data_IF_745928813089
#
_entry.id   IF_745928813089
#
_cell.length_a   1.000
_cell.length_b   1.000
_cell.length_c   1.000
_cell.angle_alpha   90.00
_cell.angle_beta   90.00
_cell.angle_gamma   90.00
#
_symmetry.space_group_name_H-M   'P 1'
#
loop_
_entity.id
_entity.type
_entity.pdbx_description
1 polymer ?
#
# COMPACT_ATOMS: atom_id res chain seq x y z
N UNK A 1 21.09 50.61 51.14
CA UNK A 1 21.46 49.51 51.72
C UNK A 1 20.13 48.65 51.56
N UNK A 2 20.49 47.80 50.63
CA UNK A 2 19.63 47.26 49.55
C UNK A 2 19.37 45.76 50.50
N UNK A 3 18.13 45.55 50.72
CA UNK A 3 17.93 44.58 51.37
C UNK A 3 17.76 43.27 51.19
N UNK A 4 18.52 42.17 51.84
CA UNK A 4 18.89 40.79 51.30
C UNK A 4 17.63 40.22 51.42
N UNK A 5 16.99 40.22 51.11
CA UNK A 5 15.86 39.55 50.69
C UNK A 5 15.22 40.27 48.97
N UNK A 6 15.64 41.43 49.08
CA UNK A 6 15.26 41.93 47.34
C UNK A 6 16.81 41.66 46.69
N UNK A 7 17.17 40.96 47.04
CA UNK A 7 18.79 39.90 45.92
C UNK A 7 18.12 38.63 45.56
N UNK A 8 17.77 38.09 46.79
CA UNK A 8 17.18 36.92 46.29
C UNK A 8 15.92 36.84 45.74
N UNK A 9 15.35 37.37 45.43
CA UNK A 9 14.13 37.90 44.79
C UNK A 9 14.36 37.92 43.16
N UNK A 10 15.38 38.75 43.10
CA UNK A 10 15.90 38.99 41.86
C UNK A 10 17.08 37.82 41.21
N UNK A 11 17.53 37.49 41.79
CA UNK A 11 18.48 36.08 41.44
C UNK A 11 17.57 35.23 41.24
N UNK A 12 16.42 34.71 42.11
CA UNK A 12 14.71 33.76 41.34
C UNK A 12 14.52 34.15 40.20
N UNK A 13 14.11 35.01 39.96
CA UNK A 13 13.86 35.55 38.75
C UNK A 13 14.33 35.86 37.11
N UNK A 14 16.19 35.96 37.50
CA UNK A 14 16.20 35.60 36.47
C UNK A 14 17.24 33.74 36.39
N UNK A 15 16.88 33.49 37.31
CA UNK A 15 16.99 31.69 37.49
C UNK A 15 16.15 31.46 36.46
N UNK A 16 15.26 31.57 35.96
CA UNK A 16 13.16 31.68 35.78
C UNK A 16 13.21 31.75 34.57
N UNK A 17 14.12 32.95 33.96
CA UNK A 17 14.08 33.21 32.82
C UNK A 17 15.25 32.56 32.07
N UNK A 18 15.80 31.48 32.16
CA UNK A 18 16.63 30.89 31.68
C UNK A 18 15.63 29.79 30.88
N UNK A 19 14.45 29.77 29.97
CA UNK A 19 13.86 29.46 28.98
C UNK A 19 15.32 28.63 28.70
N UNK A 20 15.21 27.02 28.25
CA UNK A 20 16.25 27.20 27.58
C UNK A 20 15.79 27.06 25.89
N UNK A 21 16.82 27.75 25.16
CA UNK A 21 16.50 27.94 23.62
C UNK A 21 16.12 26.41 23.37
N UNK A 22 15.10 25.99 22.94
CA UNK A 22 15.00 24.97 22.38
C UNK A 22 16.22 24.14 21.65
N UNK A 23 16.74 23.24 22.47
CA UNK A 23 17.93 22.58 21.74
C UNK A 23 17.04 21.77 20.23
N UNK A 24 17.55 21.60 19.21
CA UNK A 24 17.11 21.48 18.07
C UNK A 24 17.22 19.77 18.08
N UNK A 25 16.19 19.31 18.84
CA UNK A 25 16.28 17.67 19.30
C UNK A 25 16.48 16.97 17.95
N UNK A 26 17.59 16.13 17.95
CA UNK A 26 18.07 14.93 16.86
C UNK A 26 17.52 13.50 16.68
N UNK A 27 17.97 13.01 15.74
CA UNK A 27 17.14 11.55 15.76
C UNK A 27 17.73 10.82 16.86
N UNK A 28 16.15 10.28 17.18
CA UNK A 28 16.41 9.46 18.33
C UNK A 28 17.14 7.93 18.05
N UNK A 29 16.44 7.48 17.19
CA UNK A 29 17.33 6.46 16.13
C UNK A 29 17.29 5.96 14.70
N UNK A 30 18.39 5.37 14.43
CA UNK A 30 18.83 5.46 12.97
C UNK A 30 19.25 3.91 12.42
N UNK A 31 18.56 3.28 11.13
CA UNK A 31 19.59 2.17 11.02
C UNK A 31 19.24 1.70 9.75
N UNK A 32 19.88 0.70 8.68
CA UNK A 32 19.79 -0.16 8.40
C UNK A 32 19.55 -1.24 8.49
N UNK A 33 18.03 -1.90 8.04
CA UNK A 33 17.80 -2.92 8.48
C UNK A 33 17.74 -3.92 7.20
N UNK A 34 18.33 -4.90 7.04
CA UNK A 34 17.94 -5.44 5.75
C UNK A 34 17.60 -6.91 6.11
N UNK A 35 16.61 -7.11 5.60
CA UNK A 35 15.57 -8.26 5.43
C UNK A 35 15.59 -9.12 4.16
N UNK A 36 16.41 -10.50 4.96
CA UNK A 36 16.28 -11.81 4.31
C UNK A 36 15.12 -12.78 4.37
N UNK A 37 13.99 -12.36 3.36
CA UNK A 37 12.89 -13.36 3.62
C UNK A 37 13.11 -13.81 1.94
N UNK A 38 13.09 -15.08 2.05
CA UNK A 38 12.74 -16.03 0.88
C UNK A 38 13.27 -15.46 -0.53
N UNK A 39 14.95 -15.69 -0.40
CA UNK A 39 15.97 -14.83 -1.25
C UNK A 39 15.52 -13.73 -1.86
N UNK A 40 14.71 -12.69 -1.31
CA UNK A 40 14.71 -11.61 -1.73
C UNK A 40 15.41 -10.47 -0.13
N UNK A 41 16.33 -10.25 -0.89
CA UNK A 41 17.35 -8.53 0.14
C UNK A 41 16.96 -7.76 0.16
N UNK A 42 15.51 -6.87 0.67
CA UNK A 42 15.46 -6.26 1.14
C UNK A 42 16.35 -5.25 1.83
N UNK A 43 16.45 -4.01 1.48
CA UNK A 43 17.27 -3.14 2.93
C UNK A 43 16.32 -1.82 2.86
N UNK A 44 15.99 -1.09 4.49
CA UNK A 44 15.25 -0.86 4.86
C UNK A 44 16.28 0.34 5.84
N UNK A 45 16.31 1.94 5.44
CA UNK A 45 16.81 2.49 6.07
C UNK A 45 15.57 2.96 7.32
N UNK A 46 15.44 3.43 8.38
CA UNK A 46 14.79 4.10 9.03
C UNK A 46 15.40 5.05 10.00
N UNK A 47 14.78 6.70 10.21
CA UNK A 47 14.88 7.15 11.01
C UNK A 47 13.69 7.87 11.64
N UNK A 48 13.93 8.21 13.18
CA UNK A 48 13.05 8.53 14.34
C UNK A 48 13.99 9.84 14.69
N UNK A 49 12.49 10.68 14.51
CA UNK A 49 13.09 11.98 14.88
C UNK A 49 11.97 12.73 15.45
N UNK A 50 12.24 13.71 15.91
CA UNK A 50 10.77 14.18 16.91
C UNK A 50 9.91 14.76 15.59
N UNK A 51 8.48 14.74 15.90
CA UNK A 51 7.16 15.23 14.91
C UNK A 51 7.07 16.03 14.51
N UNK A 52 7.58 17.26 15.15
CA UNK A 52 8.18 18.67 14.82
C UNK A 52 8.85 19.04 13.56
N UNK A 53 9.36 17.73 13.45
CA UNK A 53 11.01 17.77 12.23
C UNK A 53 9.97 17.61 10.98
N UNK A 54 10.28 18.37 10.04
CA UNK A 54 9.96 18.03 8.67
C UNK A 54 10.92 17.25 7.94
N UNK A 55 11.01 16.38 6.83
CA UNK A 55 11.85 16.15 5.80
C UNK A 55 11.56 16.00 4.41
N UNK A 56 12.50 16.07 3.72
CA UNK A 56 11.91 16.16 1.93
C UNK A 56 13.25 14.92 1.44
N UNK A 57 12.49 14.15 0.93
CA UNK A 57 13.21 13.26 0.11
C UNK A 57 13.51 13.59 -1.65
N UNK A 58 14.72 13.11 -1.68
CA UNK A 58 14.52 13.15 -3.39
C UNK A 58 15.56 12.68 -3.73
N UNK A 59 15.70 12.69 -5.41
CA UNK A 59 16.96 12.28 -5.77
C UNK A 59 17.66 13.23 -6.81
N UNK A 60 19.29 12.76 -7.12
CA UNK A 60 20.12 13.53 -7.79
C UNK A 60 20.75 12.60 -9.01
N UNK A 61 20.87 13.00 -10.04
CA UNK A 61 21.74 12.23 -10.88
C UNK A 61 23.09 12.61 -10.71
N UNK A 62 24.29 11.90 -11.89
CA UNK A 62 25.38 12.35 -12.12
C UNK A 62 26.03 12.68 -10.71
N UNK A 63 26.49 11.38 -9.49
CA UNK A 63 25.55 10.55 -9.80
C UNK A 63 24.49 10.14 -8.97
N UNK A 64 24.32 9.35 -9.13
CA UNK A 64 23.15 8.66 -8.63
C UNK A 64 23.63 8.74 -6.89
N UNK A 65 21.90 9.42 -6.76
CA UNK A 65 22.05 9.94 -5.06
C UNK A 65 20.57 9.85 -4.47
N UNK A 66 20.29 8.96 -3.32
CA UNK A 66 19.29 9.72 -2.61
C UNK A 66 19.50 10.50 -0.95
N UNK A 67 18.50 12.03 -1.70
CA UNK A 67 18.63 12.80 -0.23
C UNK A 67 17.28 12.92 0.31
N UNK A 68 17.85 13.10 2.04
CA UNK A 68 17.27 12.89 3.13
C UNK A 68 17.31 14.64 3.10
N UNK A 69 16.46 14.85 3.22
CA UNK A 69 16.66 16.33 4.26
C UNK A 69 16.08 16.77 5.08
N UNK A 70 16.48 16.64 6.88
CA UNK A 70 15.57 16.99 7.67
C UNK A 70 15.82 18.29 8.47
N UNK A 71 14.50 19.11 8.46
CA UNK A 71 14.31 20.36 8.84
C UNK A 71 14.59 20.26 9.81
N UNK A 72 14.98 21.25 11.52
CA UNK A 72 14.65 21.47 12.54
C UNK A 72 15.24 20.12 13.16
N UNK A 73 16.15 19.16 12.80
CA UNK A 73 16.60 18.01 13.18
C UNK A 73 18.05 18.21 13.42
N UNK A 74 18.22 17.93 14.81
CA UNK A 74 20.32 18.08 14.79
C UNK A 74 21.05 17.05 14.05
N UNK A 75 22.17 16.99 13.99
CA UNK A 75 22.75 15.51 13.90
C UNK A 75 23.23 14.69 15.19
N UNK A 76 22.69 13.79 15.32
CA UNK A 76 22.77 13.08 16.52
C UNK A 76 23.66 12.10 16.16
N UNK A 77 23.99 11.61 17.83
CA UNK A 77 24.77 10.13 17.33
C UNK A 77 24.47 8.51 16.73
N UNK A 78 23.34 8.67 16.56
CA UNK A 78 22.66 8.02 16.57
C UNK A 78 22.50 7.76 14.65
N UNK A 79 22.37 9.28 13.86
CA UNK A 79 22.84 9.74 12.20
C UNK A 79 24.04 9.16 12.30
N UNK A 80 25.24 9.60 12.88
CA UNK A 80 26.78 9.18 12.74
C UNK A 80 27.07 7.92 12.53
N UNK A 81 26.14 7.39 13.31
CA UNK A 81 26.85 5.62 13.02
C UNK A 81 26.17 5.24 12.11
N UNK A 82 25.32 6.10 11.01
CA UNK A 82 24.65 5.29 10.16
C UNK A 82 25.79 4.68 8.63
N UNK A 83 27.02 5.26 8.24
CA UNK A 83 27.75 5.13 7.40
C UNK A 83 28.25 3.75 7.84
N UNK A 84 29.05 3.77 8.89
CA UNK A 84 29.36 2.42 9.41
C UNK A 84 28.53 1.10 9.42
N UNK A 85 27.17 0.93 9.30
CA UNK A 85 26.08 0.05 8.85
C UNK A 85 26.28 -0.35 7.32
N UNK A 86 26.80 0.20 6.50
CA UNK A 86 27.40 0.24 5.00
C UNK A 86 28.18 -0.74 4.71
N UNK A 87 27.51 -2.59 4.26
CA UNK A 87 28.38 -3.16 4.00
C UNK A 87 29.63 -2.93 2.76
N UNK A 88 30.89 -3.17 3.33
CA UNK A 88 31.88 -2.88 2.74
C UNK A 88 31.35 -3.25 0.78
N UNK A 89 30.60 -4.24 0.92
CA UNK A 89 30.43 -5.07 -0.80
C UNK A 89 29.21 -4.84 -1.03
N UNK A 90 28.49 -4.06 -0.50
CA UNK A 90 27.00 -3.49 -0.53
C UNK A 90 26.64 -3.13 -2.12
N UNK A 91 25.34 -4.22 -2.59
CA UNK A 91 25.18 -3.86 -4.03
C UNK A 91 25.11 -2.94 -4.65
N UNK A 92 23.75 -1.91 -3.50
CA UNK A 92 23.63 -0.62 -4.02
C UNK A 92 23.86 0.77 -3.51
N UNK A 93 24.30 0.51 -2.30
CA UNK A 93 24.75 1.71 -1.37
C UNK A 93 26.44 2.00 -1.73
N UNK A 94 27.19 3.01 -1.95
CA UNK A 94 28.49 3.50 -2.11
C UNK A 94 28.88 3.47 -0.85
N UNK A 95 27.82 4.55 0.09
CA UNK A 95 27.98 5.01 1.41
C UNK A 95 26.75 5.69 1.65
N UNK A 96 27.02 6.46 2.97
CA UNK A 96 26.22 7.19 3.80
C UNK A 96 26.99 9.09 3.97
N UNK A 97 26.19 9.74 3.50
CA UNK A 97 27.09 10.98 4.19
C UNK A 97 25.85 11.66 4.90
N UNK A 98 26.93 12.32 5.90
CA UNK A 98 25.61 13.09 6.71
C UNK A 98 26.32 14.43 6.68
N UNK A 99 25.70 15.69 7.30
CA UNK A 99 25.92 16.64 7.14
C UNK A 99 25.45 18.03 7.22
N UNK A 100 25.23 19.06 7.89
CA UNK A 100 24.21 20.09 8.09
C UNK A 100 24.48 20.78 6.50
N UNK A 101 23.34 20.82 6.11
CA UNK A 101 23.12 21.30 4.85
C UNK A 101 23.31 22.99 5.25
N UNK A 102 22.31 23.85 5.66
CA UNK A 102 21.99 25.04 5.59
C UNK A 102 21.37 24.88 7.40
N UNK A 103 21.88 26.18 8.47
CA UNK A 103 21.55 26.36 9.73
C UNK A 103 19.78 25.40 9.57
N UNK A 104 20.05 25.11 10.88
CA UNK A 104 18.36 24.25 10.87
C UNK A 104 18.47 22.88 10.28
N UNK A 105 18.97 23.18 9.31
CA UNK A 105 18.82 21.39 7.90
C UNK A 105 19.92 20.34 7.97
N UNK A 106 19.46 19.27 8.06
CA UNK A 106 20.06 18.49 8.11
C UNK A 106 20.09 17.32 6.98
N UNK A 107 21.38 17.23 6.22
CA UNK A 107 21.17 16.30 5.18
C UNK A 107 21.56 14.81 5.43
N UNK A 108 21.23 14.04 4.68
CA UNK A 108 21.54 12.90 4.60
C UNK A 108 21.56 12.17 3.17
N UNK A 109 22.88 11.69 2.72
CA UNK A 109 22.72 11.42 1.15
C UNK A 109 23.31 10.02 1.12
N UNK A 110 22.32 9.57 0.74
CA UNK A 110 22.73 8.00 0.10
C UNK A 110 23.41 7.93 -1.55
N UNK A 111 24.69 7.38 -1.60
CA UNK A 111 25.27 7.40 -2.70
C UNK A 111 24.98 6.38 -3.25
N UNK A 112 24.65 5.93 -5.00
CA UNK A 112 24.11 4.51 -5.24
C UNK A 112 25.03 4.54 -6.15
N UNK A 113 25.44 3.23 -5.94
CA UNK A 113 26.76 2.46 -7.05
C UNK A 113 26.46 2.59 -8.47
N UNK A 114 24.92 2.55 -8.63
CA UNK A 114 24.66 1.46 -10.23
C UNK A 114 23.47 2.70 -10.49
N UNK A 115 22.23 1.91 -10.79
CA UNK A 115 20.88 2.42 -11.09
C UNK A 115 20.55 2.69 -9.94
N UNK A 116 19.61 4.36 -9.59
CA UNK A 116 18.92 4.35 -8.72
C UNK A 116 18.10 3.43 -8.41
N UNK A 117 18.03 2.54 -7.52
CA UNK A 117 16.66 1.32 -7.34
C UNK A 117 15.38 1.85 -7.40
N UNK A 118 14.76 1.11 -7.69
CA UNK A 118 13.31 1.52 -7.34
C UNK A 118 12.72 1.62 -5.95
N UNK A 119 13.07 2.37 -4.91
CA UNK A 119 12.57 2.82 -3.50
C UNK A 119 10.95 2.94 -2.78
N UNK A 120 10.96 2.84 -2.04
CA UNK A 120 9.28 3.61 -1.42
C UNK A 120 9.70 4.33 -0.29
N UNK A 121 8.91 5.32 0.04
CA UNK A 121 8.92 6.10 1.08
C UNK A 121 7.53 5.94 2.02
N UNK A 122 8.29 5.45 3.33
CA UNK A 122 7.04 5.84 4.08
C UNK A 122 7.42 6.66 5.74
N UNK A 123 5.99 7.28 5.63
CA UNK A 123 6.24 7.85 6.71
C UNK A 123 5.33 7.56 8.24
N UNK A 124 5.38 7.85 9.67
CA UNK A 124 4.56 7.19 10.36
C UNK A 124 4.41 7.82 11.52
N UNK A 125 3.52 8.33 12.73
CA UNK A 125 4.07 9.00 14.09
C UNK A 125 3.97 8.03 14.24
N UNK A 126 5.12 7.82 15.60
CA UNK A 126 5.21 6.45 16.63
C UNK A 126 4.67 7.02 17.66
N UNK A 127 4.36 8.23 18.02
CA UNK A 127 4.14 9.11 19.06
C UNK A 127 3.25 10.51 18.76
N UNK A 128 3.19 11.24 19.56
CA UNK A 128 2.61 12.32 19.75
C UNK A 128 3.74 13.37 19.71
N UNK A 129 5.12 12.91 19.99
CA UNK A 129 6.23 13.65 19.69
C UNK A 129 7.27 13.16 19.14
N UNK A 130 7.15 11.61 18.64
CA UNK A 130 8.11 11.15 17.41
C UNK A 130 8.27 10.19 16.26
N UNK A 131 8.48 10.47 15.31
CA UNK A 131 7.60 10.07 14.21
C UNK A 131 8.95 9.39 13.43
N UNK A 132 8.81 8.30 12.32
CA UNK A 132 9.57 7.61 11.58
C UNK A 132 9.25 7.96 10.75
N UNK A 133 10.41 8.24 9.79
CA UNK A 133 10.63 8.36 7.95
C UNK A 133 11.78 6.64 7.34
N UNK A 134 10.89 5.92 7.18
CA UNK A 134 11.77 5.11 6.06
C UNK A 134 11.58 4.73 4.72
N UNK A 135 12.76 4.47 4.22
CA UNK A 135 12.88 4.12 2.90
C UNK A 135 13.47 3.41 2.61
N UNK A 136 13.01 1.92 1.71
CA UNK A 136 12.87 0.97 1.16
C UNK A 136 13.14 0.67 -0.18
N UNK A 137 13.93 -0.09 -0.44
CA UNK A 137 14.56 -0.89 -1.63
C UNK A 137 14.73 -2.20 -1.55
N UNK A 138 15.04 -2.69 -2.90
CA UNK A 138 14.59 -4.62 -2.70
C UNK A 138 16.50 -4.08 -3.49
N UNK A 139 17.85 -5.00 -3.12
CA UNK A 139 18.44 -5.48 -3.56
C UNK A 139 18.70 -5.92 -4.78
N UNK A 140 19.19 -5.79 -6.14
CA UNK A 140 18.84 -6.50 -7.28
C UNK A 140 20.31 -7.86 -6.54
N UNK A 141 19.64 -9.04 -6.05
CA UNK A 141 20.47 -10.09 -5.60
C UNK A 141 21.49 -10.02 -6.76
N UNK A 142 22.57 -9.59 -7.15
CA UNK A 142 23.36 -10.54 -8.12
C UNK A 142 24.60 -11.18 -7.13
N UNK A 143 23.79 -12.60 -7.13
CA UNK A 143 25.01 -13.54 -6.50
C UNK A 143 25.82 -13.69 -7.90
N UNK A 144 27.20 -12.96 -7.72
CA UNK A 144 27.76 -13.36 -8.72
C UNK A 144 28.57 -14.61 -8.77
N UNK A 145 27.87 -15.28 -9.26
CA UNK A 145 28.89 -16.78 -9.14
C UNK A 145 29.92 -16.43 -10.50
N UNK A 146 30.63 -17.02 -10.14
CA UNK A 146 31.68 -17.05 -10.95
C UNK A 146 30.87 -17.49 -12.61
N UNK A 147 31.52 -16.96 -13.79
CA UNK A 147 30.91 -17.63 -15.06
C UNK A 147 30.89 -18.72 -15.03
N UNK A 148 30.32 -20.16 -14.90
CA UNK A 148 30.27 -21.30 -15.28
C UNK A 148 31.45 -21.29 -17.02
N UNK A 149 32.40 -22.62 -17.04
CA UNK A 149 33.04 -22.57 -18.16
C UNK A 149 32.03 -22.74 -19.48
N UNK A 150 32.06 -21.84 -20.41
CA UNK A 150 31.03 -21.88 -21.77
C UNK A 150 31.01 -23.36 -21.97
N UNK A 151 29.70 -23.49 -21.96
CA UNK A 151 28.84 -24.76 -22.46
C UNK A 151 28.86 -25.11 -24.06
N UNK A 152 29.16 -26.47 -24.26
CA UNK A 152 29.12 -26.92 -25.99
C UNK A 152 27.86 -25.90 -26.74
N UNK A 153 27.87 -25.03 -27.61
CA UNK A 153 26.97 -24.62 -28.24
C UNK A 153 25.61 -25.42 -28.24
N UNK A 154 25.04 -25.08 -27.17
CA UNK A 154 23.26 -25.44 -27.21
C UNK A 154 22.33 -24.70 -27.56
N UNK A 155 21.28 -24.74 -28.27
CA UNK A 155 20.41 -23.12 -28.59
C UNK A 155 20.30 -22.27 -27.66
N UNK A 156 19.98 -21.27 -27.47
CA UNK A 156 19.40 -20.35 -26.48
C UNK A 156 18.54 -21.03 -26.03
N UNK A 157 18.48 -20.73 -24.16
CA UNK A 157 17.54 -21.46 -24.00
C UNK A 157 15.80 -20.36 -23.47
N UNK A 158 15.57 -19.98 -24.53
CA UNK A 158 13.88 -19.03 -24.57
C UNK A 158 13.83 -19.78 -23.05
N UNK A 159 14.03 -19.39 -22.08
CA UNK A 159 13.20 -19.15 -21.05
C UNK A 159 11.80 -18.38 -21.15
N UNK A 160 10.31 -19.21 -21.38
CA UNK A 160 9.68 -18.05 -21.96
C UNK A 160 9.52 -17.34 -21.05
N UNK A 161 9.33 -15.55 -21.42
CA UNK A 161 9.47 -14.72 -20.73
C UNK A 161 8.04 -14.58 -20.72
N UNK A 162 7.15 -15.22 -21.60
CA UNK A 162 5.94 -15.01 -21.51
C UNK A 162 4.64 -14.84 -20.30
N UNK A 163 3.27 -14.53 -20.05
CA UNK A 163 2.45 -15.26 -18.94
C UNK A 163 2.15 -16.58 -19.64
N UNK A 164 2.36 -17.17 -19.01
CA UNK A 164 1.65 -18.91 -19.21
C UNK A 164 0.33 -18.98 -19.11
N UNK A 165 -0.28 -18.16 -18.11
CA UNK A 165 -1.63 -18.43 -18.13
C UNK A 165 -2.11 -16.95 -17.77
N UNK A 166 -3.33 -16.61 -18.20
CA UNK A 166 -4.24 -15.64 -18.20
C UNK A 166 -5.63 -15.61 -18.13
N UNK A 167 -6.14 -15.48 -16.99
CA UNK A 167 -7.33 -15.93 -16.69
C UNK A 167 -8.07 -15.00 -16.01
N UNK A 168 -9.55 -14.75 -16.55
CA UNK A 168 -10.78 -13.72 -16.26
C UNK A 168 -11.76 -14.66 -15.54
N UNK A 169 -12.37 -14.29 -14.36
CA UNK A 169 -13.03 -15.28 -13.84
C UNK A 169 -14.39 -13.97 -12.93
N UNK A 170 -15.57 -14.36 -13.58
CA UNK A 170 -16.53 -13.43 -12.64
C UNK A 170 -17.18 -14.08 -11.94
N UNK A 171 -17.79 -13.83 -10.83
CA UNK A 171 -18.29 -13.98 -9.65
C UNK A 171 -19.23 -13.07 -8.99
N UNK A 172 -20.16 -13.37 -8.53
CA UNK A 172 -20.83 -12.76 -7.08
C UNK A 172 -19.97 -11.54 -6.19
N UNK A 173 -18.73 -11.67 -5.97
CA UNK A 173 -17.54 -11.34 -5.23
C UNK A 173 -17.24 -9.80 -6.87
N UNK A 174 -17.41 -10.36 -7.72
CA UNK A 174 -16.65 -9.22 -8.89
C UNK A 174 -15.61 -10.10 -9.73
N UNK A 175 -15.03 -9.35 -10.35
CA UNK A 175 -14.30 -9.43 -11.68
C UNK A 175 -12.69 -9.99 -11.14
N UNK A 176 -12.02 -11.11 -11.64
CA UNK A 176 -10.96 -11.10 -11.37
C UNK A 176 -10.38 -11.44 -12.34
N UNK A 177 -9.00 -10.78 -12.39
CA UNK A 177 -7.98 -11.39 -13.75
C UNK A 177 -6.82 -11.88 -12.93
N UNK A 178 -6.21 -12.48 -13.30
CA UNK A 178 -4.78 -13.15 -12.96
C UNK A 178 -3.64 -13.91 -13.85
N UNK A 179 -2.88 -13.03 -14.22
CA UNK A 179 -1.25 -13.86 -14.75
C UNK A 179 -0.70 -14.83 -14.05
N UNK A 180 0.12 -16.00 -15.04
CA UNK A 180 0.53 -16.86 -13.94
C UNK A 180 2.34 -16.32 -15.21
N UNK A 181 3.08 -15.73 -13.93
CA UNK A 181 4.34 -15.20 -15.00
C UNK A 181 5.48 -16.54 -14.48
N UNK A 182 6.29 -16.87 -15.01
CA UNK A 182 7.23 -18.01 -14.84
C UNK A 182 8.10 -17.39 -14.36
N UNK A 183 8.53 -15.84 -14.04
CA UNK A 183 9.52 -15.42 -13.03
C UNK A 183 8.74 -14.05 -12.73
N UNK A 184 9.42 -13.83 -11.23
CA UNK A 184 8.69 -12.02 -11.05
C UNK A 184 8.97 -11.07 -11.92
N UNK A 185 7.96 -10.40 -11.94
CA UNK A 185 7.98 -8.93 -13.03
C UNK A 185 7.28 -8.01 -11.96
N UNK A 186 7.80 -6.59 -13.07
CA UNK A 186 7.03 -5.60 -12.46
C UNK A 186 6.07 -4.92 -13.37
N UNK A 187 5.06 -4.34 -12.59
CA UNK A 187 3.51 -4.00 -12.92
C UNK A 187 3.24 -3.15 -12.66
N UNK A 188 2.82 -2.02 -13.21
CA UNK A 188 1.37 -1.27 -12.68
C UNK A 188 0.20 -1.09 -12.79
N UNK A 189 -0.83 -0.61 -12.21
CA UNK A 189 -2.26 -0.76 -12.49
C UNK A 189 -2.66 0.63 -11.92
N UNK A 190 -3.11 1.19 -12.93
CA UNK A 190 -4.28 2.70 -13.05
C UNK A 190 -5.21 2.42 -13.43
N UNK A 191 -5.80 3.94 -13.21
CA UNK A 191 -7.54 3.94 -13.92
C UNK A 191 -7.12 5.05 -14.46
N UNK A 192 -7.38 5.47 -15.88
CA UNK A 192 -7.55 6.20 -16.55
C UNK A 192 -8.53 6.70 -16.51
N UNK A 193 -9.42 7.69 -15.79
CA UNK A 193 -10.47 8.53 -15.36
C UNK A 193 -11.29 8.78 -17.05
N UNK A 194 -10.59 9.44 -17.66
CA UNK A 194 -11.29 10.12 -18.76
C UNK A 194 -11.41 9.28 -19.84
N UNK A 195 -11.21 8.30 -19.69
CA UNK A 195 -11.27 7.05 -21.15
C UNK A 195 -12.31 5.82 -20.35
N UNK A 196 -12.61 5.81 -19.13
CA UNK A 196 -13.24 5.29 -17.98
C UNK A 196 -12.39 3.45 -18.27
N UNK A 197 -11.15 3.18 -18.20
CA UNK A 197 -10.32 2.54 -18.38
C UNK A 197 -9.51 2.29 -17.32
N UNK A 198 -9.29 0.59 -16.76
CA UNK A 198 -8.17 -0.20 -16.42
C UNK A 198 -7.00 0.17 -17.30
N UNK A 199 -5.71 0.35 -16.76
CA UNK A 199 -4.24 0.04 -17.63
C UNK A 199 -3.61 -1.13 -16.67
N UNK A 200 -3.62 -2.22 -17.41
CA UNK A 200 -2.28 -2.77 -16.65
C UNK A 200 -0.81 -2.90 -17.06
N UNK A 201 -0.01 -2.37 -16.79
CA UNK A 201 1.52 -2.76 -17.46
C UNK A 201 2.06 -3.88 -17.31
N UNK A 202 3.06 -4.93 -17.84
CA UNK A 202 3.90 -5.48 -17.36
C UNK A 202 5.28 -5.72 -18.23
N UNK A 203 6.35 -5.06 -17.35
CA UNK A 203 7.69 -4.99 -17.58
C UNK A 203 8.30 -6.47 -17.65
N UNK A 204 9.55 -6.30 -19.07
CA UNK A 204 9.50 -7.43 -19.29
C UNK A 204 8.69 -8.99 -19.29
N UNK A 205 7.77 -8.93 -19.99
CA UNK A 205 7.19 -9.85 -20.55
C UNK A 205 6.60 -9.12 -21.86
N UNK A 206 6.77 -10.02 -23.00
CA UNK A 206 6.11 -10.05 -24.13
C UNK A 206 4.84 -10.78 -24.48
N UNK A 207 4.30 -10.20 -25.29
CA UNK A 207 2.92 -10.52 -25.82
C UNK A 207 3.00 -12.05 -26.17
N UNK A 208 2.14 -12.56 -25.01
CA UNK A 208 2.16 -14.35 -25.25
C UNK A 208 0.89 -14.77 -25.94
N UNK A 209 0.60 -16.18 -26.32
CA UNK A 209 -0.37 -16.35 -26.73
C UNK A 209 -1.64 -16.47 -25.64
N UNK A 210 -1.72 -16.14 -24.13
CA UNK A 210 -1.75 -16.70 -22.91
C UNK A 210 -3.14 -15.33 -23.14
N UNK A 211 -2.04 -14.31 -23.35
CA UNK A 211 -2.65 -12.77 -23.52
C UNK A 211 -3.50 -12.28 -24.75
N UNK A 212 -2.93 -13.14 -25.61
CA UNK A 212 -3.69 -12.62 -27.10
C UNK A 212 -5.14 -13.26 -26.93
N UNK A 213 -5.17 -14.64 -25.84
CA UNK A 213 -6.58 -15.16 -25.89
C UNK A 213 -7.27 -14.59 -24.67
N UNK A 214 -6.98 -13.70 -23.90
CA UNK A 214 -7.54 -13.07 -23.20
C UNK A 214 -8.81 -12.55 -23.26
N UNK A 215 -8.78 -11.56 -24.25
CA UNK A 215 -10.31 -10.80 -24.70
C UNK A 215 -11.30 -12.09 -24.70
N UNK A 216 -11.19 -13.00 -25.12
CA UNK A 216 -11.88 -13.90 -25.43
C UNK A 216 -12.47 -15.04 -24.55
N UNK A 217 -11.61 -14.54 -23.02
CA UNK A 217 -12.36 -14.89 -22.09
C UNK A 217 -13.36 -14.29 -20.89
N UNK A 218 -13.58 -13.30 -21.90
CA UNK A 218 -14.87 -12.10 -21.37
C UNK A 218 -16.06 -12.57 -21.55
N UNK A 219 -16.89 -12.87 -20.50
CA UNK A 219 -18.12 -13.26 -20.14
C UNK A 219 -19.36 -11.54 -20.94
N UNK A 220 -20.08 -11.84 -21.93
CA UNK A 220 -21.04 -10.93 -22.46
C UNK A 220 -21.52 -10.30 -21.23
N UNK A 221 -22.11 -10.74 -20.16
CA UNK A 221 -22.59 -10.81 -19.03
C UNK A 221 -21.38 -10.23 -17.64
N UNK A 222 -20.20 -10.02 -18.12
CA UNK A 222 -19.27 -9.60 -17.17
C UNK A 222 -20.13 -8.01 -16.42
N UNK A 223 -19.90 -8.03 -14.98
CA UNK A 223 -20.95 -6.44 -14.34
C UNK A 223 -19.48 -5.69 -14.69
N UNK A 224 -18.92 -5.68 -14.53
CA UNK A 224 -17.06 -4.71 -14.14
C UNK A 224 -16.81 -4.12 -15.96
N UNK A 225 -16.45 -5.27 -16.68
CA UNK A 225 -15.72 -5.20 -17.66
C UNK A 225 -16.57 -4.61 -18.92
N UNK A 226 -16.43 -4.04 -19.98
CA UNK A 226 -17.07 -3.83 -21.14
C UNK A 226 -15.98 -4.72 -22.39
N UNK A 227 -15.13 -4.18 -22.53
CA UNK A 227 -14.16 -4.67 -23.45
C UNK A 227 -12.42 -4.94 -22.80
N UNK A 228 -11.90 -5.88 -23.49
CA UNK A 228 -10.07 -6.28 -22.77
C UNK A 228 -9.45 -6.03 -24.19
N UNK A 229 -8.70 -4.83 -23.84
CA UNK A 229 -7.80 -5.12 -25.06
C UNK A 229 -6.05 -5.08 -24.47
N UNK A 230 -5.47 -6.05 -25.63
CA UNK A 230 -3.59 -6.68 -25.11
C UNK A 230 -2.81 -5.82 -26.09
N UNK A 231 -2.13 -4.67 -25.91
CA UNK A 231 -0.97 -4.48 -26.79
C UNK A 231 0.28 -4.41 -26.57
N UNK A 232 1.32 -4.26 -27.74
CA UNK A 232 2.25 -4.69 -27.10
C UNK A 232 3.09 -3.08 -26.75
N UNK A 233 3.46 -2.54 -25.87
CA UNK A 233 3.79 -1.64 -25.42
C UNK A 233 5.11 -1.25 -26.44
N UNK A 234 6.29 -2.05 -25.81
CA UNK A 234 7.41 -2.03 -26.80
C UNK A 234 7.99 -3.93 -26.44
N UNK A 235 9.39 -3.99 -27.24
CA UNK A 235 9.29 -5.75 -27.38
C UNK A 235 9.22 -6.66 -26.16
N UNK A 236 9.72 -5.54 -24.97
CA UNK A 236 9.75 -6.85 -23.32
C UNK A 236 8.27 -5.79 -22.78
N UNK A 237 7.78 -5.23 -23.11
CA UNK A 237 6.52 -4.58 -22.34
C UNK A 237 5.08 -4.63 -23.00
N UNK A 238 4.13 -5.03 -22.18
CA UNK A 238 2.54 -5.60 -22.22
C UNK A 238 1.95 -4.61 -21.83
N UNK A 239 0.68 -3.88 -22.52
CA UNK A 239 0.05 -3.34 -22.22
C UNK A 239 -1.74 -3.86 -22.07
N UNK A 240 -2.46 -4.15 -21.16
CA UNK A 240 -3.57 -4.58 -20.91
C UNK A 240 -4.48 -3.66 -20.75
N UNK A 241 -5.55 -3.33 -21.34
CA UNK A 241 -6.49 -2.03 -21.45
C UNK A 241 -7.88 -2.93 -20.97
N UNK A 242 -8.37 -2.39 -19.90
CA UNK A 242 -10.01 -2.87 -19.65
C UNK A 242 -10.53 -1.73 -19.94
N UNK A 243 -11.38 -1.97 -20.89
CA UNK A 243 -13.05 -0.64 -20.82
C UNK A 243 -13.82 -0.90 -19.85
N UNK A 244 -14.56 -0.43 -18.93
CA UNK A 244 -15.25 -0.45 -17.81
C UNK A 244 -16.68 -0.32 -18.08
N UNK A 245 -17.54 -1.04 -17.23
CA UNK A 245 -19.20 -0.13 -17.69
C UNK A 245 -19.77 0.51 -16.67
N UNK A 246 -18.87 0.27 -15.62
CA UNK A 246 -19.66 1.42 -14.51
C UNK A 246 -18.35 1.95 -13.92
N UNK A 247 -18.76 3.30 -13.32
CA UNK A 247 -17.53 3.51 -12.11
C UNK A 247 -17.23 2.65 -10.95
N UNK A 248 -15.90 1.94 -11.50
CA UNK A 248 -15.82 0.84 -10.55
C UNK A 248 -14.39 1.69 -9.37
N UNK A 249 -14.92 0.85 -8.22
CA UNK A 249 -13.86 1.60 -7.09
C UNK A 249 -12.30 0.91 -7.70
N UNK A 250 -11.60 1.58 -6.77
CA UNK A 250 -9.93 1.34 -7.03
C UNK A 250 -9.53 -0.34 -7.32
N UNK A 251 -8.78 -0.54 -8.63
CA UNK A 251 -8.22 -2.43 -8.45
C UNK A 251 -7.57 -2.63 -7.41
N UNK A 252 -7.70 -3.78 -6.59
CA UNK A 252 -6.84 -4.15 -5.99
C UNK A 252 -6.19 -5.13 -6.52
N UNK A 253 -4.91 -5.06 -6.31
CA UNK A 253 -3.74 -6.12 -6.51
C UNK A 253 -2.78 -6.22 -5.93
N UNK A 254 -2.74 -7.91 -6.05
CA UNK A 254 -1.47 -8.34 -5.21
C UNK A 254 -0.96 -9.40 -5.80
N UNK A 255 0.69 -9.99 -5.59
CA UNK A 255 1.30 -11.00 -5.86
C UNK A 255 1.26 -12.07 -5.29
N UNK A 256 1.13 -13.17 -5.60
CA UNK A 256 1.88 -14.69 -4.51
C UNK A 256 2.81 -15.40 -5.48
N UNK A 257 3.65 -15.93 -4.62
CA UNK A 257 4.80 -16.38 -5.07
C UNK A 257 3.87 -18.46 -5.22
N UNK A 258 4.06 -18.71 -6.86
CA UNK A 258 3.60 -19.71 -6.57
C UNK A 258 5.13 -21.29 -6.40
N UNK A 259 5.32 -22.45 -7.06
CA UNK A 259 5.85 -23.67 -7.21
C UNK A 259 7.04 -22.97 -7.94
N UNK A 260 8.29 -23.10 -8.13
CA UNK A 260 9.13 -22.82 -9.31
C UNK A 260 9.01 -21.97 -10.16
N UNK A 261 9.47 -20.74 -8.92
CA UNK A 261 9.70 -19.17 -9.20
C UNK A 261 8.59 -18.79 -9.89
N UNK A 262 7.50 -19.24 -10.26
CA UNK A 262 6.24 -18.54 -10.73
C UNK A 262 5.80 -17.91 -10.26
N UNK A 263 5.45 -16.60 -10.24
CA UNK A 263 4.79 -15.56 -9.84
C UNK A 263 3.04 -15.16 -10.31
N UNK A 264 2.31 -15.30 -9.25
CA UNK A 264 1.06 -15.11 -9.83
C UNK A 264 0.47 -13.66 -9.41
N UNK A 265 -0.11 -12.70 -10.62
CA UNK A 265 -0.38 -11.57 -10.39
C UNK A 265 -1.61 -11.77 -10.54
N UNK A 266 -2.32 -11.01 -9.35
CA UNK A 266 -4.04 -11.07 -9.31
C UNK A 266 -4.44 -9.73 -9.11
N UNK A 267 -5.21 -9.40 -9.99
CA UNK A 267 -6.54 -7.89 -10.14
C UNK A 267 -7.52 -8.38 -9.66
N UNK A 268 -8.29 -7.55 -8.54
CA UNK A 268 -9.57 -7.97 -8.46
C UNK A 268 -10.40 -6.90 -8.55
N UNK A 269 -11.53 -6.68 -8.81
CA UNK A 269 -12.49 -5.71 -8.65
C UNK A 269 -14.04 -6.12 -8.16
N UNK A 270 -14.03 -5.77 -6.89
CA UNK A 270 -15.44 -5.75 -6.05
C UNK A 270 -16.68 -5.51 -7.13
N UNK A 271 -17.49 -6.06 -7.03
CA UNK A 271 -18.84 -5.58 -7.92
C UNK A 271 -19.46 -4.37 -7.13
N UNK A 272 -19.78 -3.75 -7.99
CA UNK A 272 -20.11 -1.90 -7.26
C UNK A 272 -21.10 -2.36 -6.73
N UNK A 273 -21.46 -2.12 -5.39
CA UNK A 273 -22.67 -2.24 -4.76
C UNK A 273 -23.63 -1.11 -5.64
N UNK A 274 -24.75 -1.01 -5.91
CA UNK A 274 -25.60 -0.53 -6.51
C UNK A 274 -26.31 0.06 -4.66
N UNK A 275 -26.13 1.44 -4.50
CA UNK A 275 -26.50 1.87 -3.50
C UNK A 275 -27.92 1.39 -2.88
N UNK A 276 -28.12 0.57 -1.70
CA UNK A 276 -29.67 0.15 -1.21
C UNK A 276 -29.93 1.26 -0.88
N UNK A 277 -30.82 1.96 -1.64
CA UNK A 277 -31.89 3.42 -1.18
C UNK A 277 -32.28 2.29 0.22
N UNK A 278 -32.16 3.02 1.02
CA UNK A 278 -32.43 2.65 2.45
C UNK A 278 -34.01 2.34 2.90
N UNK A 279 -34.39 1.73 2.95
CA UNK A 279 -35.86 1.23 3.09
C UNK A 279 -36.44 1.71 3.28
N UNK A 280 -37.36 3.16 2.77
CA UNK A 280 -38.18 4.07 3.08
C UNK A 280 -39.08 3.95 4.61
N UNK A 281 -38.43 4.61 5.43
CA UNK A 281 -38.60 4.51 6.87
C UNK A 281 -40.35 4.12 7.36
N UNK A 282 -40.50 3.15 7.75
CA UNK A 282 -42.16 2.87 8.32
C UNK A 282 -42.57 4.04 8.46
N UNK A 283 -43.68 4.48 7.34
CA UNK A 283 -44.25 5.51 7.40
C UNK A 283 -44.94 6.22 8.69
N UNK A 284 -44.97 7.23 9.69
CA UNK A 284 -45.98 6.85 10.39
C UNK A 284 -47.30 7.03 10.44
N UNK A 285 -48.28 5.69 11.24
CA UNK A 285 -49.25 5.80 10.96
C UNK A 285 -50.18 6.85 11.31
N UNK A 286 -50.95 7.27 10.55
CA UNK A 286 -51.78 8.13 10.34
C UNK A 286 -53.38 7.32 9.55
N UNK A 287 -54.20 6.68 10.47
CA UNK A 287 -55.19 6.44 10.99
C UNK A 287 -55.97 7.75 10.56
N UNK A 288 -57.43 7.85 9.62
CA UNK A 288 -57.98 8.30 10.34
C UNK A 288 -59.56 6.77 9.94
N UNK A 289 -60.03 6.98 10.75
CA UNK A 289 -61.32 5.73 10.79
C UNK A 289 -62.66 5.11 10.21
N UNK A 290 -63.01 4.25 9.10
CA UNK A 290 -64.01 4.20 9.16
C UNK A 290 -64.91 4.39 8.37
N UNK A 291 -65.54 3.42 7.26
CA UNK A 291 -66.61 2.81 7.27
C UNK A 291 -66.92 1.81 5.55
N UNK A 292 -67.62 0.38 6.16
CA UNK A 292 -68.10 -0.66 5.39
C UNK A 292 -68.70 -0.38 4.02
N UNK A 293 -68.60 -1.34 3.12
CA UNK A 293 -69.69 -2.27 2.73
C UNK A 293 -69.65 -3.74 2.02
N UNK A 294 -69.59 -4.74 2.87
CA UNK A 294 -70.12 -5.74 2.07
C UNK A 294 -70.14 -6.36 1.14
N UNK A 295 -70.23 -8.06 1.15
CA UNK A 295 -70.51 -9.02 0.06
C UNK A 295 -69.51 -9.41 -0.68
N UNK A 296 -69.41 -10.95 -0.77
CA UNK A 296 -69.90 -12.05 0.43
C UNK A 296 -69.50 -13.41 -1.02
N UNK A 297 -69.12 -14.45 -0.26
CA UNK A 297 -69.82 -16.10 -0.75
C UNK A 297 -68.34 -16.92 -0.69
N UNK A 298 -68.13 -17.73 -0.29
CA UNK A 298 -67.86 -19.62 0.55
C UNK A 298 -66.10 -19.55 -0.23
N UNK A 299 -65.89 -20.57 1.22
CA UNK A 299 -65.83 -21.49 1.63
C UNK A 299 -65.57 -22.88 0.47
N UNK A 300 -64.65 -23.74 1.04
CA UNK A 300 -64.83 -24.27 2.21
C UNK A 300 -63.67 -25.50 2.22
N UNK A 301 -63.18 -25.83 3.23
CA UNK A 301 -62.08 -27.15 2.96
C UNK A 301 -61.02 -26.91 4.63
N UNK A 302 -61.57 -27.65 5.64
CA UNK A 302 -60.89 -27.11 6.84
C UNK A 302 -60.38 -28.91 6.79
N UNK A 303 -59.54 -28.99 7.94
CA UNK A 303 -59.07 -29.72 8.95
C UNK A 303 -58.03 -29.77 9.69
N UNK A 304 -58.31 -29.48 11.10
CA UNK A 304 -57.74 -28.66 11.89
C UNK A 304 -56.36 -29.98 12.61
N UNK A 305 -55.46 -29.69 13.07
CA UNK A 305 -55.44 -30.24 14.41
C UNK A 305 -54.35 -29.96 15.11
N UNK A 306 -54.31 -29.78 16.70
CA UNK A 306 -53.62 -28.80 17.57
C UNK A 306 -53.01 -29.71 18.38
N UNK A 307 -51.15 -29.34 19.12
CA UNK A 307 -51.50 -29.46 20.30
C UNK A 307 -49.41 -28.88 20.85
N UNK A 308 -49.92 -27.88 21.41
CA UNK A 308 -49.27 -27.41 22.36
C UNK A 308 -47.58 -27.89 22.66
N UNK A 309 -46.70 -27.03 22.83
CA UNK A 309 -46.22 -26.78 24.43
C UNK A 309 -44.75 -26.01 23.92
N UNK A 310 -44.80 -24.77 24.68
CA UNK A 310 -43.58 -24.46 25.78
C UNK A 310 -42.24 -24.31 25.41
N UNK A 311 -41.70 -22.77 25.22
CA UNK A 311 -40.36 -22.58 25.90
C UNK A 311 -40.81 -20.86 26.34
N UNK A 312 -40.87 -20.05 27.38
CA UNK A 312 -40.86 -18.98 27.71
C UNK A 312 -39.52 -18.10 27.97
N UNK A 313 -39.05 -17.19 27.91
CA UNK A 313 -37.35 -16.79 28.65
C UNK A 313 -37.93 -15.79 28.51
N UNK A 314 -38.29 -14.84 28.98
CA UNK A 314 -37.86 -12.90 29.27
C UNK A 314 -37.08 -12.16 30.07
N UNK A 315 -36.05 -11.85 30.31
CA UNK A 315 -35.49 -10.95 30.73
C UNK A 315 -35.15 -9.66 30.05
N UNK A 316 -35.54 -8.58 31.11
CA UNK A 316 -35.99 -7.06 30.81
C UNK A 316 -34.78 -5.99 31.06
N UNK A 317 -34.91 -5.18 30.06
CA UNK A 317 -34.01 -3.76 30.26
C UNK A 317 -33.24 -3.49 31.67
N UNK A 318 -31.73 -2.55 31.73
CA UNK A 318 -31.57 -1.22 32.11
C UNK A 318 -30.72 -0.50 31.27
N UNK A 319 -31.27 0.52 31.47
CA UNK A 319 -30.61 1.67 30.85
C UNK A 319 -29.40 2.25 31.65
N UNK A 320 -28.60 2.55 31.49
CA UNK A 320 -27.91 3.57 32.24
C UNK A 320 -26.94 4.95 31.39
N UNK A 321 -27.16 6.14 31.31
CA UNK A 321 -26.25 7.55 31.08
C UNK A 321 -25.09 7.76 32.04
N UNK A 322 -24.52 8.72 31.23
CA UNK A 322 -23.42 9.14 32.06
C UNK A 322 -22.11 9.38 31.39
N UNK A 323 -21.85 10.95 30.70
CA UNK A 323 -22.18 11.64 31.31
C UNK A 323 -20.55 13.03 30.05
#
# INVERSE_FOLDING_TARGET
MMNKHCWCILLMILLALSCPVGAAQGVSAAGLARNNHNHNQDTRLFLEFPAQGRHRVFTLDAPNRIVIDLEGVAISPALQALPAQVAANDATLAGIRIGSFKTGVTRIVLDIRTALPDYRVAHQYLSDQTQRLSLQWSDASTITIPPPPPPPLAPAADVARGVTAARLLTNAQGTRLSFDLPTRNTYKVFTVAAANQVVIELDGVPISPALKILPNKLQAEDPSIAAVHVKQLDPLAVRIELAIKTTLPEPQSSTQTLSGHTQRLVVQWPTPTTPTTPDPAPEPDTTPSTTSTTSTTSAVGAASCVYCRVCRGRIIRRYWLRR
#
